data_IF_810498243603
#
_entry.id   IF_810498243603
#
_cell.length_a   1.000
_cell.length_b   1.000
_cell.length_c   1.000
_cell.angle_alpha   90.00
_cell.angle_beta   90.00
_cell.angle_gamma   90.00
#
_symmetry.space_group_name_H-M   'P 1'
#
loop_
_entity.id
_entity.type
_entity.pdbx_description
1 polymer ?
#
# COMPACT_ATOMS: atom_id res chain seq x y z
N UNK A 1 -19.34 -22.34 -18.96
CA UNK A 1 -18.37 -20.84 -18.46
C UNK A 1 -17.22 -20.83 -18.62
N UNK A 2 -16.19 -20.19 -19.40
CA UNK A 2 -14.83 -20.51 -19.61
C UNK A 2 -13.98 -20.69 -18.14
N UNK A 3 -13.11 -21.61 -17.51
CA UNK A 3 -12.78 -21.48 -16.68
C UNK A 3 -11.84 -19.71 -16.59
N UNK A 4 -11.99 -19.26 -15.06
CA UNK A 4 -10.71 -18.08 -15.32
C UNK A 4 -8.93 -19.03 -15.20
N UNK A 5 -8.85 -18.19 -16.38
CA UNK A 5 -7.29 -18.52 -16.95
C UNK A 5 -6.75 -17.28 -16.21
N UNK A 6 -5.91 -17.53 -15.12
CA UNK A 6 -4.70 -16.69 -14.52
C UNK A 6 -3.52 -16.98 -14.61
N UNK A 7 -3.05 -15.97 -14.90
CA UNK A 7 -1.61 -15.90 -15.98
C UNK A 7 -0.70 -15.28 -15.27
N UNK A 8 0.59 -15.88 -14.35
CA UNK A 8 1.32 -14.94 -13.69
C UNK A 8 2.51 -14.85 -14.97
N UNK A 9 2.77 -13.66 -14.95
CA UNK A 9 3.92 -13.02 -15.71
C UNK A 9 4.58 -12.19 -14.97
N UNK A 10 5.98 -12.98 -14.79
CA UNK A 10 7.18 -12.47 -13.99
C UNK A 10 8.88 -12.99 -14.56
N UNK A 11 9.63 -12.23 -14.23
CA UNK A 11 10.68 -12.54 -14.18
C UNK A 11 11.18 -12.65 -12.52
N UNK A 12 12.00 -13.15 -11.46
CA UNK A 12 12.51 -13.48 -10.61
C UNK A 12 12.98 -12.00 -9.95
N UNK A 13 13.14 -11.26 -8.84
CA UNK A 13 14.19 -10.32 -8.60
C UNK A 13 15.15 -10.61 -9.07
N UNK A 14 16.63 -9.85 -8.73
CA UNK A 14 17.75 -9.25 -8.10
C UNK A 14 17.42 -8.84 -6.85
N UNK A 15 18.95 -8.52 -6.01
CA UNK A 15 19.03 -8.07 -4.93
C UNK A 15 18.88 -6.49 -5.29
N UNK A 16 18.96 -6.22 -6.81
CA UNK A 16 19.21 -4.69 -7.88
C UNK A 16 17.85 -4.58 -7.82
N UNK A 17 16.80 -5.45 -7.90
CA UNK A 17 15.31 -4.98 -8.82
C UNK A 17 14.43 -5.88 -7.65
N UNK A 18 14.92 -6.08 -6.11
CA UNK A 18 13.61 -5.92 -5.24
C UNK A 18 13.09 -4.92 -4.85
N UNK A 19 13.56 -3.89 -4.72
CA UNK A 19 12.92 -3.21 -4.40
C UNK A 19 12.29 -2.11 -5.68
N UNK A 20 11.70 -2.40 -6.79
CA UNK A 20 12.01 -1.69 -7.64
C UNK A 20 10.05 -1.74 -8.06
N UNK A 21 9.65 -1.09 -6.86
CA UNK A 21 8.42 -0.87 -6.74
C UNK A 21 7.79 0.40 -6.38
N UNK A 22 6.78 0.90 -6.87
CA UNK A 22 6.39 2.18 -6.36
C UNK A 22 6.15 2.78 -4.88
N UNK A 23 5.55 1.27 -4.30
CA UNK A 23 5.19 1.37 -3.18
C UNK A 23 6.44 1.90 -2.36
N UNK A 24 7.96 1.40 -2.20
CA UNK A 24 9.30 2.20 -1.64
C UNK A 24 9.37 4.11 -1.86
N UNK A 25 8.72 3.98 -2.57
CA UNK A 25 8.97 5.90 -2.87
C UNK A 25 8.82 6.60 -1.51
N UNK A 26 10.08 7.17 -1.23
CA UNK A 26 10.20 8.10 -0.58
C UNK A 26 10.75 7.14 1.05
N UNK A 27 10.97 5.50 0.87
CA UNK A 27 11.76 5.26 1.86
C UNK A 27 12.85 5.49 1.66
N UNK A 28 13.87 5.65 3.08
CA UNK A 28 15.43 6.32 3.52
C UNK A 28 16.14 4.56 3.79
N UNK A 29 17.32 4.93 3.14
CA UNK A 29 18.12 3.68 4.04
C UNK A 29 18.14 3.47 5.19
N UNK A 30 18.48 2.24 5.39
CA UNK A 30 19.11 1.50 6.92
C UNK A 30 20.17 2.63 7.27
N UNK A 31 20.29 3.58 8.20
CA UNK A 31 21.34 3.98 9.24
C UNK A 31 22.07 3.05 9.70
N UNK A 32 23.74 3.41 9.45
CA UNK A 32 24.52 2.37 10.06
C UNK A 32 24.11 2.32 11.75
N UNK A 33 23.92 3.14 12.48
CA UNK A 33 23.63 3.01 13.59
C UNK A 33 22.20 2.14 13.79
N UNK A 34 21.23 2.70 13.03
CA UNK A 34 20.11 1.65 12.78
C UNK A 34 20.44 -0.15 12.96
N UNK A 35 21.33 0.01 11.94
CA UNK A 35 21.68 -1.46 11.93
C UNK A 35 22.45 -2.17 12.85
N UNK A 36 23.50 -1.12 13.25
CA UNK A 36 24.75 -1.89 14.67
C UNK A 36 23.05 -1.83 16.26
N UNK A 37 22.35 -0.76 15.83
CA UNK A 37 21.55 -0.88 17.52
C UNK A 37 20.74 -2.33 16.97
N UNK A 38 20.40 -2.85 15.75
CA UNK A 38 19.24 -3.86 15.60
C UNK A 38 19.94 -5.17 16.05
N UNK A 39 21.30 -5.41 15.11
CA UNK A 39 22.33 -6.53 15.80
C UNK A 39 22.99 -6.64 17.19
N UNK A 40 23.17 -5.24 17.79
CA UNK A 40 23.34 -5.60 18.98
C UNK A 40 21.98 -6.13 20.51
N UNK A 41 20.85 -5.64 19.97
CA UNK A 41 19.71 -6.18 20.87
C UNK A 41 19.48 -7.81 20.18
N UNK A 42 19.57 -7.69 18.64
CA UNK A 42 19.61 -9.81 18.64
C UNK A 42 20.25 -9.81 18.85
N UNK A 43 21.62 -9.52 19.10
CA UNK A 43 22.98 -10.38 19.22
C UNK A 43 23.11 -11.32 17.98
N UNK A 44 22.86 -10.51 16.97
CA UNK A 44 23.88 -11.48 16.00
C UNK A 44 24.03 -10.41 14.79
N UNK A 45 25.22 -10.97 13.76
CA UNK A 45 25.51 -10.23 12.84
C UNK A 45 24.59 -10.40 11.20
N UNK A 46 23.86 -8.95 11.24
CA UNK A 46 23.03 -9.28 9.89
C UNK A 46 23.66 -10.20 8.44
N UNK A 47 23.12 -11.27 7.57
CA UNK A 47 24.23 -11.01 6.56
C UNK A 47 24.35 -10.35 5.44
N UNK A 48 25.21 -9.99 4.58
CA UNK A 48 25.71 -9.15 3.42
C UNK A 48 24.42 -8.58 2.37
N UNK A 49 23.91 -9.48 2.06
CA UNK A 49 22.97 -9.39 1.10
C UNK A 49 21.77 -8.78 1.59
N UNK A 50 21.61 -9.03 2.97
CA UNK A 50 20.44 -8.05 3.96
C UNK A 50 20.44 -6.92 4.15
N UNK A 51 21.97 -6.27 4.18
CA UNK A 51 22.15 -5.33 4.48
C UNK A 51 22.73 -4.47 3.00
N UNK A 52 23.19 -5.30 2.28
CA UNK A 52 22.95 -4.82 0.53
C UNK A 52 21.30 -4.52 0.38
N UNK A 53 20.30 -5.14 0.69
CA UNK A 53 19.06 -4.91 0.64
C UNK A 53 18.50 -3.35 1.30
N UNK A 54 19.19 -3.73 2.00
CA UNK A 54 19.01 -2.17 3.41
C UNK A 54 19.76 -0.95 3.23
N UNK A 55 20.68 -0.94 2.17
CA UNK A 55 21.62 0.22 2.13
C UNK A 55 20.65 0.80 0.95
N UNK A 56 19.47 0.53 0.00
CA UNK A 56 18.38 0.65 -0.19
C UNK A 56 17.54 1.50 0.46
N UNK A 57 16.65 0.96 1.39
CA UNK A 57 15.39 0.87 1.86
C UNK A 57 15.00 0.14 3.46
N UNK A 58 15.11 0.84 4.48
CA UNK A 58 15.02 0.02 5.85
C UNK A 58 13.62 -0.62 6.29
N UNK A 59 13.77 -1.68 4.99
CA UNK A 59 12.76 -2.49 5.15
C UNK A 59 11.54 -2.28 4.14
N UNK A 60 10.09 -2.86 3.90
CA UNK A 60 9.36 -1.77 2.41
C UNK A 60 8.44 -3.07 2.12
N UNK A 61 7.68 -2.74 0.79
CA UNK A 61 7.00 -3.34 0.73
C UNK A 61 7.84 -3.79 -0.40
N UNK A 62 7.28 -5.14 -1.14
CA UNK A 62 8.10 -6.09 -1.89
C UNK A 62 6.68 -6.95 -2.54
N UNK A 63 6.20 -6.33 -3.75
CA UNK A 63 4.68 -7.09 -4.22
C UNK A 63 5.56 -8.31 -4.87
N UNK A 64 6.48 -8.74 -4.66
CA UNK A 64 6.51 -10.50 -5.50
C UNK A 64 6.68 -11.26 -4.42
N UNK A 65 5.35 -12.34 -4.90
CA UNK A 65 4.59 -12.82 -3.58
C UNK A 65 4.18 -14.61 -3.67
N UNK A 66 4.64 -15.05 -5.14
CA UNK A 66 4.04 -16.63 -4.97
C UNK A 66 4.73 -17.21 -5.34
N UNK A 67 5.64 -17.92 -4.34
CA UNK A 67 5.93 -19.21 -5.10
C UNK A 67 4.72 -20.50 -5.38
N UNK A 68 5.32 -21.33 -5.34
CA UNK A 68 4.67 -22.50 -6.16
C UNK A 68 3.86 -23.12 -4.43
N UNK A 69 2.97 -23.13 -4.45
CA UNK A 69 2.03 -23.88 -3.04
C UNK A 69 2.96 -25.24 -2.70
N UNK A 70 3.50 -24.71 -1.35
CA UNK A 70 4.69 -26.39 -0.89
C UNK A 70 3.44 -27.11 -0.97
N UNK A 71 2.49 -27.16 -0.30
CA UNK A 71 1.40 -28.57 -0.20
C UNK A 71 1.06 -28.77 -1.27
N UNK A 72 0.41 -28.26 -2.21
CA UNK A 72 0.06 -28.16 -3.70
C UNK A 72 0.47 -27.74 -4.72
N UNK A 73 1.60 -27.87 -5.49
CA UNK A 73 2.09 -26.89 -6.17
C UNK A 73 2.04 -27.15 -7.45
N UNK A 74 0.90 -28.06 -7.90
CA UNK A 74 -0.11 -27.39 -9.68
C UNK A 74 -1.14 -26.15 -9.06
N UNK A 75 -1.81 -25.94 -7.68
CA UNK A 75 -2.84 -25.48 -7.15
C UNK A 75 -2.06 -23.71 -7.11
N UNK A 76 -1.74 -23.20 -8.22
CA UNK A 76 -1.64 -21.97 -8.38
C UNK A 76 -2.27 -20.89 -7.40
N UNK A 77 -3.69 -21.14 -7.01
CA UNK A 77 -4.62 -20.77 -5.85
C UNK A 77 -3.87 -20.79 -4.53
N UNK A 78 -3.52 -21.67 -4.17
CA UNK A 78 -2.72 -21.60 -3.09
C UNK A 78 -1.82 -21.28 -3.08
N UNK A 79 -0.89 -20.88 -3.84
CA UNK A 79 0.71 -20.20 -3.69
C UNK A 79 0.86 -19.27 -2.03
N UNK A 80 1.99 -19.74 -1.99
CA UNK A 80 2.16 -19.00 -0.85
C UNK A 80 3.49 -18.17 -0.37
N UNK A 81 2.60 -17.18 0.43
CA UNK A 81 3.00 -15.22 0.91
C UNK A 81 4.79 -16.19 0.95
N UNK A 82 6.07 -16.24 0.22
CA UNK A 82 7.28 -16.16 0.92
C UNK A 82 7.56 -15.35 1.84
N UNK A 83 7.26 -13.95 1.45
CA UNK A 83 7.32 -12.50 2.20
C UNK A 83 5.87 -12.35 2.87
N UNK A 84 5.36 -12.58 3.76
CA UNK A 84 4.73 -11.81 4.50
C UNK A 84 3.22 -10.90 4.51
N UNK A 85 2.40 -10.49 3.82
CA UNK A 85 1.86 -9.35 3.39
C UNK A 85 2.61 -8.72 2.27
N UNK A 86 3.71 -8.93 1.47
CA UNK A 86 4.40 -8.35 0.65
C UNK A 86 5.33 -7.56 1.65
N UNK A 87 5.61 -7.62 2.89
CA UNK A 87 6.47 -7.00 3.89
C UNK A 87 8.00 -7.29 3.95
N UNK A 88 9.29 -7.13 3.75
CA UNK A 88 10.38 -6.82 4.80
C UNK A 88 10.53 -5.75 5.82
N UNK A 89 10.99 -6.76 7.15
CA UNK A 89 10.54 -5.59 7.97
C UNK A 89 12.02 -4.59 7.77
N UNK A 90 12.06 -3.59 8.97
CA UNK A 90 13.16 -2.84 8.93
C UNK A 90 13.74 -3.09 10.36
N UNK A 91 15.20 -2.55 10.45
CA UNK A 91 16.19 -3.02 11.46
C UNK A 91 15.50 -2.76 12.65
N UNK A 92 14.73 -1.67 13.11
CA UNK A 92 14.01 -1.56 14.22
C UNK A 92 12.97 -2.58 14.34
N UNK A 93 12.25 -3.43 13.75
CA UNK A 93 11.25 -4.36 13.97
C UNK A 93 11.33 -5.32 13.47
N UNK A 94 13.16 -5.93 13.07
CA UNK A 94 13.80 -7.21 13.44
C UNK A 94 13.32 -7.81 15.03
N UNK A 95 13.03 -8.93 15.08
CA UNK A 95 12.69 -9.95 15.83
C UNK A 95 13.25 -11.44 16.46
N UNK A 96 13.47 -11.72 17.71
CA UNK A 96 14.01 -13.11 17.89
C UNK A 96 12.12 -13.35 18.31
N UNK A 97 12.15 -14.79 18.35
CA UNK A 97 11.11 -15.86 18.78
C UNK A 97 11.14 -15.86 20.30
N UNK A 98 12.01 -15.43 20.67
CA UNK A 98 11.99 -15.30 22.38
C UNK A 98 11.63 -14.06 22.57
N UNK A 99 11.42 -12.73 21.68
CA UNK A 99 11.40 -11.79 22.14
C UNK A 99 9.78 -11.82 22.37
N UNK A 100 9.07 -12.59 21.22
CA UNK A 100 7.72 -12.93 21.02
C UNK A 100 7.24 -13.28 21.90
N UNK A 101 7.87 -14.45 22.33
CA UNK A 101 7.41 -15.42 23.33
C UNK A 101 7.36 -14.94 25.19
N UNK A 102 8.34 -13.72 24.98
CA UNK A 102 8.07 -13.11 26.30
C UNK A 102 7.40 -12.17 26.30
N UNK A 103 7.25 -11.16 25.06
CA UNK A 103 5.95 -9.99 24.90
C UNK A 103 4.25 -10.47 24.94
N UNK A 104 4.26 -11.53 25.02
CA UNK A 104 3.21 -12.14 24.74
C UNK A 104 3.07 -13.20 25.54
N UNK A 105 3.29 -13.96 26.53
CA UNK A 105 3.38 -14.59 28.09
C UNK A 105 3.07 -15.97 27.33
N UNK A 106 3.46 -16.03 26.55
CA UNK A 106 3.66 -17.32 25.55
C UNK A 106 4.13 -18.81 26.44
N UNK A 107 4.21 -19.80 26.53
CA UNK A 107 4.49 -21.13 27.16
C UNK A 107 5.93 -21.61 26.35
N UNK A 108 6.93 -21.79 27.20
CA UNK A 108 8.41 -21.98 26.51
C UNK A 108 8.49 -22.70 25.54
N UNK A 109 7.54 -23.62 25.56
CA UNK A 109 7.32 -24.42 24.07
C UNK A 109 6.60 -24.23 22.90
N UNK A 110 6.25 -22.88 22.88
CA UNK A 110 5.71 -22.12 22.16
C UNK A 110 6.09 -22.79 21.00
N UNK A 111 6.88 -22.27 20.60
CA UNK A 111 7.97 -22.20 19.18
C UNK A 111 9.05 -23.56 18.98
N UNK A 112 8.68 -24.54 19.86
CA UNK A 112 9.56 -25.89 19.91
C UNK A 112 9.21 -26.26 18.05
N UNK A 113 10.64 -26.30 17.87
CA UNK A 113 10.93 -26.94 16.12
C UNK A 113 11.00 -25.99 14.98
N UNK A 114 10.63 -24.62 15.32
CA UNK A 114 11.26 -23.78 14.45
C UNK A 114 12.62 -23.36 14.39
N UNK A 115 13.27 -23.25 15.29
CA UNK A 115 14.68 -23.28 15.23
C UNK A 115 15.48 -24.24 15.17
N UNK A 116 16.59 -24.50 14.21
CA UNK A 116 16.89 -26.23 14.09
C UNK A 116 17.38 -26.86 15.69
N UNK A 117 18.30 -25.47 16.10
CA UNK A 117 19.24 -26.20 17.54
C UNK A 117 18.15 -26.20 18.65
N UNK A 118 16.81 -25.32 18.68
CA UNK A 118 15.76 -25.60 19.59
C UNK A 118 15.71 -24.01 20.65
N UNK A 119 16.71 -23.72 20.14
CA UNK A 119 16.63 -22.31 20.71
C UNK A 119 16.55 -20.67 19.91
N UNK A 120 14.84 -20.49 20.08
CA UNK A 120 14.28 -19.35 19.59
C UNK A 120 15.00 -17.46 19.42
N UNK A 121 16.10 -17.89 20.30
CA UNK A 121 16.95 -16.96 20.38
C UNK A 121 17.53 -16.71 19.07
N UNK A 122 17.79 -17.86 18.39
CA UNK A 122 18.26 -17.68 17.31
C UNK A 122 17.65 -17.63 15.77
N UNK A 123 16.79 -17.71 16.21
CA UNK A 123 15.62 -17.47 14.96
C UNK A 123 14.91 -16.16 14.88
N UNK A 124 15.50 -15.47 13.93
CA UNK A 124 14.82 -13.85 13.92
C UNK A 124 14.47 -13.71 12.55
N UNK A 125 13.43 -13.51 12.41
CA UNK A 125 12.61 -12.78 11.42
C UNK A 125 12.56 -11.53 10.96
N UNK A 126 12.73 -11.48 9.88
CA UNK A 126 13.06 -10.29 8.51
C UNK A 126 11.37 -10.06 7.60
N UNK A 127 10.83 -11.13 7.88
CA UNK A 127 9.54 -10.59 7.22
C UNK A 127 8.45 -11.57 7.95
N UNK A 128 7.44 -10.71 8.51
CA UNK A 128 6.27 -11.64 9.18
C UNK A 128 4.90 -11.01 9.29
N UNK A 129 3.81 -11.40 9.63
CA UNK A 129 2.52 -10.55 9.60
C UNK A 129 2.54 -9.70 11.29
N UNK A 130 1.69 -8.68 11.20
CA UNK A 130 1.88 -7.95 12.34
C UNK A 130 1.13 -8.59 13.31
N UNK A 131 -0.02 -9.52 13.06
CA UNK A 131 -0.94 -10.31 14.29
C UNK A 131 -0.39 -11.62 14.39
N UNK A 132 0.11 -11.25 15.58
CA UNK A 132 1.29 -12.95 16.00
C UNK A 132 1.73 -13.87 14.85
N UNK A 133 3.14 -14.06 14.66
CA UNK A 133 3.53 -14.34 13.65
C UNK A 133 2.70 -15.56 13.21
N UNK A 134 2.60 -16.08 12.39
CA UNK A 134 1.66 -17.40 12.15
C UNK A 134 2.51 -17.67 10.76
N UNK A 135 3.11 -17.02 9.99
CA UNK A 135 4.05 -17.50 9.10
C UNK A 135 5.34 -16.34 8.97
N UNK A 136 6.44 -16.52 8.79
CA UNK A 136 7.72 -15.55 8.97
C UNK A 136 8.58 -15.99 7.98
N UNK A 137 9.71 -15.04 7.30
CA UNK A 137 10.68 -15.44 6.85
C UNK A 137 12.07 -14.96 7.83
N UNK A 138 13.06 -15.81 8.23
CA UNK A 138 13.56 -16.19 8.61
C UNK A 138 14.87 -16.85 8.61
N UNK A 139 16.25 -15.34 9.64
CA UNK A 139 17.58 -15.96 9.70
C UNK A 139 16.94 -17.10 10.80
N UNK A 140 18.47 -18.60 10.61
CA UNK A 140 18.14 -19.40 11.16
C UNK A 140 20.10 -19.70 11.65
N UNK A 141 20.21 -18.85 13.20
CA UNK A 141 21.69 -18.31 13.42
C UNK A 141 21.95 -20.22 14.34
N UNK A 142 21.35 -21.12 13.84
CA UNK A 142 21.60 -22.30 14.98
C UNK A 142 22.71 -22.88 14.80
N UNK A 143 23.06 -23.21 13.29
CA UNK A 143 24.20 -23.93 13.00
C UNK A 143 26.10 -23.08 12.99
N UNK A 144 25.16 -21.74 12.95
CA UNK A 144 26.23 -21.05 12.55
C UNK A 144 26.09 -18.98 12.92
N UNK A 145 26.90 -18.68 14.07
CA UNK A 145 26.98 -17.11 14.04
C UNK A 145 27.14 -15.63 13.02
N UNK A 146 27.87 -17.03 11.66
CA UNK A 146 27.53 -15.79 10.54
C UNK A 146 27.06 -16.13 9.78
N UNK A 147 27.01 -17.00 9.23
CA UNK A 147 26.20 -17.67 8.02
C UNK A 147 24.24 -18.47 8.64
N UNK A 148 23.69 -17.46 8.33
CA UNK A 148 22.81 -18.34 9.09
C UNK A 148 21.71 -19.17 7.66
N UNK A 149 20.81 -20.22 8.22
CA UNK A 149 20.22 -20.22 7.11
C UNK A 149 18.46 -19.72 7.18
N UNK A 150 18.69 -19.85 5.69
CA UNK A 150 17.06 -18.84 5.24
C UNK A 150 15.87 -20.13 5.65
N UNK A 151 14.94 -19.73 6.34
CA UNK A 151 13.95 -20.29 6.59
C UNK A 151 12.68 -19.46 6.94
N UNK A 152 11.62 -20.36 6.25
CA UNK A 152 10.39 -20.04 6.02
C UNK A 152 9.47 -20.78 6.91
N UNK A 153 8.56 -20.14 8.11
CA UNK A 153 8.32 -20.75 9.22
C UNK A 153 6.75 -20.64 9.24
N UNK A 154 5.76 -21.45 9.69
CA UNK A 154 4.80 -21.31 10.06
C UNK A 154 4.42 -21.83 11.48
N UNK A 155 5.03 -20.42 12.58
CA UNK A 155 5.05 -20.78 14.05
C UNK A 155 3.54 -21.15 14.59
N UNK A 156 2.38 -20.87 13.89
CA UNK A 156 1.20 -21.27 14.72
C UNK A 156 1.26 -22.56 14.67
N UNK A 157 1.57 -23.28 13.67
CA UNK A 157 1.57 -25.06 13.64
C UNK A 157 3.04 -25.76 14.00
N UNK A 158 4.07 -24.79 14.48
CA UNK A 158 5.71 -24.71 15.12
C UNK A 158 5.94 -25.78 13.47
N UNK A 159 5.79 -25.36 12.45
CA UNK A 159 6.51 -25.93 11.65
C UNK A 159 7.56 -25.17 10.72
N UNK A 160 8.72 -25.64 10.17
CA UNK A 160 9.83 -25.21 8.94
C UNK A 160 8.91 -25.66 8.02
N UNK A 161 8.27 -24.53 6.87
CA UNK A 161 8.13 -24.85 5.51
C UNK A 161 8.93 -24.78 4.49
N UNK A 162 9.61 -24.14 4.18
CA UNK A 162 10.94 -24.22 3.39
C UNK A 162 12.19 -23.67 3.98
N UNK A 163 13.36 -24.61 3.39
CA UNK A 163 14.66 -23.89 3.91
C UNK A 163 15.26 -23.16 2.76
N UNK A 164 16.29 -22.42 2.68
CA UNK A 164 16.61 -21.79 1.32
C UNK A 164 18.26 -21.96 1.48
N UNK A 165 19.29 -22.83 0.89
CA UNK A 165 20.12 -22.70 0.50
C UNK A 165 21.19 -21.48 0.39
N UNK A 166 20.62 -20.22 0.00
CA UNK A 166 21.25 -18.88 -0.23
C UNK A 166 20.02 -18.33 -0.48
N UNK A 167 20.23 -16.81 -0.72
CA UNK A 167 19.58 -15.70 -0.64
C UNK A 167 18.92 -15.86 -2.40
N UNK A 168 19.61 -16.37 -3.64
CA UNK A 168 19.33 -16.89 -4.93
C UNK A 168 18.26 -18.03 -4.97
N UNK A 169 18.12 -18.58 -4.28
CA UNK A 169 16.89 -20.19 -4.38
C UNK A 169 15.82 -18.92 -3.34
N UNK A 170 15.79 -18.23 -2.21
CA UNK A 170 14.54 -17.19 -2.69
C UNK A 170 14.29 -16.64 -3.19
N UNK A 171 15.13 -15.71 -4.32
CA UNK A 171 14.94 -15.09 -4.80
C UNK A 171 14.31 -15.31 -6.23
N UNK A 172 14.51 -16.56 -6.76
CA UNK A 172 13.97 -17.55 -7.67
C UNK A 172 12.94 -18.18 -7.50
N UNK A 173 11.98 -17.96 -6.33
CA UNK A 173 10.98 -18.79 -5.62
C UNK A 173 9.96 -17.63 -5.87
N UNK A 174 10.44 -16.15 -5.95
CA UNK A 174 9.75 -15.10 -5.79
C UNK A 174 9.41 -14.91 -7.60
N UNK A 175 7.81 -14.59 -7.56
CA UNK A 175 7.24 -13.88 -8.56
C UNK A 175 5.97 -12.37 -8.99
N UNK A 176 6.66 -11.63 -10.11
CA UNK A 176 5.28 -10.68 -9.95
C UNK A 176 3.97 -11.39 -10.32
N UNK A 177 3.12 -11.05 -9.54
CA UNK A 177 1.81 -11.33 -9.55
C UNK A 177 0.81 -10.39 -10.43
N UNK A 178 0.48 -10.16 -12.16
CA UNK A 178 -0.22 -9.09 -12.10
C UNK A 178 -1.82 -9.99 -12.26
N UNK A 179 -3.02 -9.33 -11.90
CA UNK A 179 -3.91 -10.33 -11.77
C UNK A 179 -4.77 -10.00 -13.05
N UNK A 180 -5.04 -10.80 -13.90
CA UNK A 180 -5.94 -10.61 -15.00
C UNK A 180 -6.88 -11.43 -15.26
N UNK A 181 -8.43 -11.21 -15.12
CA UNK A 181 -9.71 -12.03 -15.50
C UNK A 181 -11.15 -11.52 -16.41
N UNK A 182 -10.29 -12.32 -17.75
CA UNK A 182 -11.34 -12.28 -18.49
C UNK A 182 -12.80 -11.82 -18.29
N UNK A 183 -13.22 -12.36 -17.01
CA UNK A 183 -14.88 -12.29 -16.86
C UNK A 183 -14.70 -11.48 -16.25
N UNK A 184 -14.05 -10.25 -15.40
CA UNK A 184 -14.58 -9.26 -15.13
C UNK A 184 -14.53 -8.15 -15.89
N UNK A 185 -13.80 -8.69 -17.40
CA UNK A 185 -14.00 -7.60 -18.64
C UNK A 185 -15.55 -7.77 -18.91
N UNK A 186 -15.47 -9.00 -19.42
CA UNK A 186 -17.33 -9.42 -19.79
C UNK A 186 -17.93 -9.34 -19.01
N UNK A 187 -18.07 -8.61 -17.33
CA UNK A 187 -19.01 -8.48 -16.52
C UNK A 187 -19.64 -7.00 -16.99
N UNK A 188 -18.91 -6.05 -17.24
CA UNK A 188 -19.02 -4.81 -17.90
C UNK A 188 -19.02 -4.27 -19.26
N UNK A 189 -18.98 -5.18 -20.08
CA UNK A 189 -19.21 -4.81 -21.62
C UNK A 189 -20.66 -4.26 -21.79
N UNK A 190 -21.48 -4.31 -21.60
CA UNK A 190 -22.81 -4.26 -21.69
C UNK A 190 -23.14 -3.14 -21.11
N UNK A 191 -22.50 -2.35 -20.27
CA UNK A 191 -22.47 -1.10 -19.54
C UNK A 191 -22.10 0.25 -20.23
N UNK A 192 -22.85 1.19 -20.60
CA UNK A 192 -23.35 2.44 -21.03
C UNK A 192 -22.71 3.60 -19.89
N UNK A 193 -22.06 4.60 -20.20
CA UNK A 193 -21.87 5.54 -19.35
C UNK A 193 -22.47 6.64 -20.30
N UNK A 194 -23.15 7.70 -19.72
CA UNK A 194 -23.55 9.09 -20.54
C UNK A 194 -22.73 10.25 -19.74
N UNK A 195 -22.55 10.66 -20.39
CA UNK A 195 -20.78 11.98 -19.53
C UNK A 195 -21.07 12.83 -20.44
N UNK A 196 -20.87 14.19 -19.92
CA UNK A 196 -21.11 15.39 -20.19
C UNK A 196 -19.28 15.84 -20.55
N UNK A 197 -19.50 16.39 -22.25
CA UNK A 197 -17.99 16.18 -22.69
C UNK A 197 -16.73 17.35 -21.88
N UNK A 198 -17.35 18.11 -21.32
CA UNK A 198 -16.64 19.79 -21.37
C UNK A 198 -16.38 18.85 -19.58
N UNK A 199 -14.97 19.77 -19.08
CA UNK A 199 -14.35 19.23 -17.54
C UNK A 199 -15.50 20.57 -16.81
N UNK A 200 -15.58 20.20 -15.57
CA UNK A 200 -15.68 21.59 -14.77
C UNK A 200 -15.23 22.68 -14.82
N UNK A 201 -15.81 23.87 -14.51
CA UNK A 201 -15.35 25.33 -13.86
C UNK A 201 -15.40 24.96 -12.72
N UNK A 202 -14.74 25.93 -12.03
CA UNK A 202 -14.86 26.40 -10.49
C UNK A 202 -16.16 26.69 -9.95
N UNK A 203 -16.88 27.62 -10.90
CA UNK A 203 -18.45 27.92 -10.99
C UNK A 203 -19.65 26.65 -10.51
N UNK A 204 -18.64 25.76 -11.71
CA UNK A 204 -20.05 24.61 -12.20
C UNK A 204 -19.82 23.32 -10.88
N UNK A 205 -18.67 23.60 -10.25
CA UNK A 205 -18.08 21.94 -9.49
C UNK A 205 -18.90 21.71 -8.60
N UNK A 206 -19.27 22.91 -7.73
CA UNK A 206 -20.15 22.90 -6.71
C UNK A 206 -21.79 22.61 -7.07
N UNK A 207 -22.04 22.92 -8.41
CA UNK A 207 -23.49 23.48 -8.93
C UNK A 207 -24.09 22.39 -9.32
N UNK A 208 -25.18 22.06 -8.93
CA UNK A 208 -26.30 21.17 -9.89
C UNK A 208 -27.39 20.83 -8.50
N UNK A 209 -28.27 20.03 -9.38
CA UNK A 209 -29.76 19.65 -8.88
C UNK A 209 -29.36 18.94 -7.14
N UNK A 210 -29.54 19.48 -6.21
CA UNK A 210 -29.21 18.48 -5.05
C UNK A 210 -27.54 18.71 -4.15
N UNK A 211 -26.74 19.01 -5.01
CA UNK A 211 -25.67 19.03 -4.66
C UNK A 211 -25.04 20.87 -4.37
N UNK A 212 -25.84 21.20 -4.03
CA UNK A 212 -26.00 22.88 -3.09
C UNK A 212 -25.89 22.76 -1.71
N UNK A 213 -24.64 22.93 -1.29
CA UNK A 213 -24.91 22.85 0.49
C UNK A 213 -25.04 24.51 0.68
N UNK A 214 -25.98 25.19 1.10
CA UNK A 214 -25.99 26.70 1.00
C UNK A 214 -25.55 26.98 2.85
N UNK A 215 -24.97 26.15 3.50
CA UNK A 215 -24.76 26.09 4.59
C UNK A 215 -23.17 26.42 4.94
N UNK A 216 -22.41 25.77 3.45
CA UNK A 216 -21.09 25.70 3.52
C UNK A 216 -20.42 26.75 2.92
N UNK A 217 -19.71 27.59 4.05
CA UNK A 217 -19.25 28.37 3.69
C UNK A 217 -17.86 28.48 2.97
N UNK A 218 -17.50 29.62 2.18
CA UNK A 218 -16.28 29.51 1.36
C UNK A 218 -14.98 29.68 2.14
N UNK A 219 -14.32 28.80 1.53
CA UNK A 219 -12.52 28.32 2.68
C UNK A 219 -11.99 30.42 2.31
N UNK A 220 -11.37 30.95 3.69
CA UNK A 220 -10.83 31.77 3.52
C UNK A 220 -9.00 32.15 3.49
N UNK A 221 -8.07 33.15 3.27
CA UNK A 221 -7.19 32.88 3.77
C UNK A 221 -6.37 32.49 5.23
N UNK A 222 -7.58 32.54 6.18
CA UNK A 222 -7.13 31.99 7.64
C UNK A 222 -7.36 30.76 7.69
N UNK A 223 -8.51 29.66 7.16
CA UNK A 223 -8.82 28.71 6.97
C UNK A 223 -7.82 27.51 5.93
N UNK A 224 -7.39 28.50 4.79
CA UNK A 224 -6.09 27.58 3.95
C UNK A 224 -4.77 27.77 4.80
N UNK A 225 -4.46 28.68 5.68
CA UNK A 225 -2.97 28.79 6.30
C UNK A 225 -3.12 27.84 7.14
N UNK A 226 -4.54 28.02 8.06
CA UNK A 226 -4.26 26.85 8.99
C UNK A 226 -4.52 25.28 8.79
N UNK A 227 -4.88 25.04 7.33
CA UNK A 227 -4.92 23.98 7.06
C UNK A 227 -4.13 23.37 6.66
N UNK A 228 -3.00 24.22 6.02
CA UNK A 228 -1.17 24.16 5.01
C UNK A 228 -0.57 23.95 6.46
N UNK A 229 -0.66 24.67 7.40
CA UNK A 229 0.10 24.31 8.35
C UNK A 229 0.10 23.09 9.41
N UNK A 230 -1.48 22.51 9.70
CA UNK A 230 -2.07 21.58 10.08
C UNK A 230 -1.36 20.55 9.28
N UNK A 231 -1.71 20.62 8.01
CA UNK A 231 -1.18 19.41 7.27
C UNK A 231 0.33 19.37 6.43
N UNK A 232 1.39 20.21 7.18
CA UNK A 232 2.59 20.54 6.95
C UNK A 232 3.31 20.66 4.86
N UNK A 233 2.21 21.04 4.41
CA UNK A 233 1.91 20.77 3.08
C UNK A 233 1.25 22.56 2.27
N UNK A 234 1.73 22.30 0.49
CA UNK A 234 1.12 23.83 0.54
C UNK A 234 -0.06 22.90 -0.67
N UNK A 235 -0.79 23.56 -0.58
CA UNK A 235 -1.87 22.99 -1.75
C UNK A 235 -1.97 23.60 -2.62
N UNK A 236 -2.61 22.40 -3.81
CA UNK A 236 -2.43 22.84 -5.27
C UNK A 236 -3.16 24.27 -5.39
N UNK A 237 -2.76 25.29 -6.01
CA UNK A 237 -3.80 26.47 -6.21
C UNK A 237 -4.86 26.45 -6.96
N UNK A 238 -5.14 25.40 -7.95
CA UNK A 238 -6.88 25.25 -8.19
C UNK A 238 -7.75 24.59 -7.34
N UNK A 239 -7.11 23.93 -6.57
CA UNK A 239 -8.13 23.18 -5.35
C UNK A 239 -7.97 24.00 -4.40
N UNK A 240 -7.11 25.16 -3.74
CA UNK A 240 -7.96 26.40 -3.13
C UNK A 240 -8.75 27.49 -3.97
N UNK A 241 -9.04 27.74 -5.13
CA UNK A 241 -9.76 28.24 -5.75
C UNK A 241 -11.51 27.65 -5.82
N UNK A 242 -11.27 26.25 -5.56
CA UNK A 242 -12.86 25.88 -5.66
C UNK A 242 -13.20 25.63 -4.06
N UNK A 243 -12.23 25.54 -3.19
CA UNK A 243 -12.46 26.03 -2.14
C UNK A 243 -12.88 27.25 -1.59
N UNK A 244 -12.39 28.24 -2.28
CA UNK A 244 -12.67 29.44 -1.62
C UNK A 244 -13.90 29.88 -2.55
N UNK A 245 -15.03 29.10 -3.11
CA UNK A 245 -16.19 28.91 -3.29
C UNK A 245 -16.80 27.92 -2.28
N UNK A 246 -16.81 26.85 -2.71
CA UNK A 246 -17.34 26.29 -1.34
C UNK A 246 -16.14 25.25 -0.46
N UNK A 247 -16.46 25.44 0.81
CA UNK A 247 -15.18 24.17 2.20
C UNK A 247 -15.80 23.01 1.90
N UNK A 248 -15.96 22.39 0.79
CA UNK A 248 -16.66 20.88 0.73
C UNK A 248 -18.04 21.14 0.43
N UNK A 249 -18.28 19.66 0.31
CA UNK A 249 -19.52 19.16 -0.14
C UNK A 249 -19.57 18.28 -1.07
N UNK A 250 -21.05 18.12 -1.78
CA UNK A 250 -21.68 17.21 -2.97
C UNK A 250 -21.14 18.23 -4.36
N UNK A 251 -20.87 16.92 -5.03
CA UNK A 251 -20.82 16.85 -6.65
C UNK A 251 -21.09 16.05 -7.68
N UNK A 252 -21.63 16.48 -8.98
CA UNK A 252 -21.74 15.35 -10.24
C UNK A 252 -20.55 15.13 -10.22
N UNK A 253 -19.46 15.81 -10.42
CA UNK A 253 -18.44 15.29 -11.08
C UNK A 253 -17.68 14.61 -10.46
N UNK A 254 -17.62 13.56 -10.65
CA UNK A 254 -16.54 12.28 -10.32
C UNK A 254 -15.94 11.62 -10.99
N UNK A 255 -16.13 11.57 -12.13
CA UNK A 255 -15.86 10.09 -13.32
C UNK A 255 -13.94 10.85 -13.94
N UNK A 256 -13.22 10.20 -14.17
CA UNK A 256 -12.03 10.52 -15.06
C UNK A 256 -11.72 8.76 -16.14
N UNK A 257 -11.10 9.47 -17.09
CA UNK A 257 -10.91 8.72 -17.80
C UNK A 257 -9.78 8.14 -17.82
N UNK A 258 -10.14 6.25 -18.40
CA UNK A 258 -8.84 5.57 -18.12
C UNK A 258 -7.85 5.75 -19.18
N UNK A 259 -8.29 6.03 -20.32
CA UNK A 259 -7.52 6.55 -21.44
C UNK A 259 -7.76 7.58 -22.36
N UNK A 260 -6.95 7.94 -23.09
CA UNK A 260 -6.73 8.96 -23.45
C UNK A 260 -8.00 9.41 -24.51
N UNK A 261 -9.04 8.64 -24.60
CA UNK A 261 -9.94 8.99 -25.70
C UNK A 261 -11.07 7.77 -25.59
N UNK A 262 -11.44 8.11 -24.03
CA UNK A 262 -12.63 7.74 -23.50
C UNK A 262 -13.77 7.04 -25.11
N UNK A 263 -14.09 5.65 -24.96
CA UNK A 263 -15.94 5.51 -25.47
C UNK A 263 -16.96 5.89 -24.27
N UNK A 264 -17.98 5.75 -24.90
CA UNK A 264 -19.37 4.85 -23.59
C UNK A 264 -19.39 4.39 -22.85
N UNK A 265 -18.04 2.95 -23.08
CA UNK A 265 -18.36 1.92 -22.35
C UNK A 265 -17.88 2.38 -20.88
N UNK A 266 -18.29 1.78 -19.93
CA UNK A 266 -17.88 1.83 -18.48
C UNK A 266 -16.24 1.42 -18.34
N UNK A 267 -16.03 0.31 -18.83
CA UNK A 267 -14.63 -0.06 -18.94
C UNK A 267 -13.56 1.06 -18.92
N UNK A 268 -13.61 2.05 -19.96
CA UNK A 268 -12.97 3.22 -19.93
C UNK A 268 -12.68 4.21 -19.19
N UNK A 269 -14.08 4.19 -17.98
CA UNK A 269 -14.22 5.22 -16.94
C UNK A 269 -13.75 4.78 -16.00
N UNK A 270 -13.98 5.59 -14.62
CA UNK A 270 -13.09 5.28 -13.25
C UNK A 270 -13.92 6.74 -12.92
N UNK A 271 -14.48 5.85 -11.56
CA UNK A 271 -15.30 6.57 -10.35
C UNK A 271 -14.49 6.88 -9.25
N UNK A 272 -13.74 8.19 -9.22
CA UNK A 272 -13.02 8.55 -8.38
C UNK A 272 -13.39 9.31 -7.39
N UNK A 273 -14.43 9.76 -7.10
CA UNK A 273 -15.49 10.35 -6.07
C UNK A 273 -16.59 9.78 -5.69
N UNK A 274 -16.14 8.51 -5.36
CA UNK A 274 -17.71 7.49 -5.04
C UNK A 274 -18.80 7.88 -4.37
N UNK A 275 -18.68 8.52 -3.43
CA UNK A 275 -19.50 9.23 -2.14
C UNK A 275 -20.64 10.58 -2.59
N UNK A 276 -19.83 11.20 -4.20
CA UNK A 276 -19.69 12.46 -4.64
C UNK A 276 -19.61 13.48 -3.68
N UNK A 277 -18.80 12.94 -2.48
CA UNK A 277 -18.78 14.52 -1.40
C UNK A 277 -17.38 14.94 -1.48
N UNK A 278 -16.76 16.09 -1.18
CA UNK A 278 -15.20 16.48 -0.60
C UNK A 278 -15.34 16.61 0.66
N UNK A 279 -14.78 16.17 1.85
CA UNK A 279 -14.99 17.24 2.91
C UNK A 279 -14.51 18.70 2.85
N UNK A 280 -14.58 19.31 4.46
CA UNK A 280 -14.29 20.69 4.27
C UNK A 280 -13.10 20.43 4.74
N UNK A 281 -11.97 21.15 4.96
CA UNK A 281 -10.30 21.08 4.83
C UNK A 281 -10.23 20.95 6.08
N UNK A 282 -10.59 21.43 7.14
CA UNK A 282 -10.81 20.90 8.03
C UNK A 282 -10.51 19.39 8.19
N UNK A 283 -10.98 18.94 7.83
CA UNK A 283 -11.45 17.54 8.12
C UNK A 283 -10.26 16.45 6.67
N UNK A 284 -9.90 17.44 6.11
CA UNK A 284 -8.58 16.54 4.96
C UNK A 284 -7.75 16.28 6.36
N UNK A 285 -7.24 15.05 5.69
CA UNK A 285 -5.78 14.33 6.44
C UNK A 285 -5.03 13.40 5.87
N UNK A 286 -3.96 13.29 6.20
CA UNK A 286 -2.89 12.09 5.53
C UNK A 286 -3.73 10.95 5.63
N UNK A 287 -3.13 9.79 4.99
CA UNK A 287 -3.73 8.50 5.15
C UNK A 287 -3.36 7.58 6.30
N UNK A 288 -1.91 7.86 6.63
CA UNK A 288 -1.44 7.62 8.18
C UNK A 288 -2.34 8.17 8.83
N UNK A 289 -2.92 9.48 8.93
CA UNK A 289 -4.03 10.06 10.40
C UNK A 289 -4.93 9.57 9.94
N UNK A 290 -5.84 9.17 8.96
CA UNK A 290 -7.07 8.32 8.42
C UNK A 290 -6.74 7.05 8.81
N UNK A 291 -5.80 6.07 9.15
CA UNK A 291 -5.40 4.92 9.55
C UNK A 291 -5.38 4.69 10.89
N UNK A 292 -5.21 5.75 11.79
CA UNK A 292 -5.07 6.25 12.49
C UNK A 292 -6.51 6.29 13.49
N UNK A 293 -7.43 6.39 13.13
CA UNK A 293 -8.56 7.01 13.41
C UNK A 293 -9.74 6.06 13.08
N UNK A 294 -9.45 4.39 12.71
CA UNK A 294 -10.09 3.58 12.38
C UNK A 294 -10.58 2.94 12.98
N UNK A 295 -12.00 1.84 12.94
CA UNK A 295 -12.23 1.62 14.01
C UNK A 295 -11.89 0.25 14.65
N UNK A 296 -11.03 -0.48 13.41
CA UNK A 296 -10.30 -1.23 14.15
C UNK A 296 -8.91 -0.56 13.49
N UNK A 297 -8.28 -0.29 14.60
CA UNK A 297 -7.19 0.52 14.57
C UNK A 297 -5.93 -0.59 13.87
N UNK A 298 -5.91 -2.08 14.48
CA UNK A 298 -4.68 -3.07 14.15
C UNK A 298 -4.98 -3.07 12.53
N UNK A 299 -5.94 -3.34 12.16
CA UNK A 299 -6.16 -3.77 10.67
C UNK A 299 -5.09 -2.62 9.24
N UNK A 300 -6.07 -1.73 9.63
CA UNK A 300 -6.02 -0.72 8.64
C UNK A 300 -4.31 -0.04 9.27
N UNK A 301 -3.59 0.04 9.79
CA UNK A 301 -2.74 0.77 10.44
C UNK A 301 -1.30 0.22 9.89
N UNK A 302 -1.47 -1.41 9.82
CA UNK A 302 -0.86 -2.63 9.33
C UNK A 302 -0.40 -2.42 7.83
N UNK A 303 -1.50 -2.54 6.96
CA UNK A 303 -1.52 -1.95 5.71
C UNK A 303 -0.71 -0.86 5.27
N UNK A 304 -1.13 0.44 6.14
CA UNK A 304 -0.80 1.61 6.19
C UNK A 304 0.87 1.12 6.44
N UNK A 305 1.81 1.00 7.29
CA UNK A 305 2.36 0.05 7.75
C UNK A 305 3.82 -0.04 6.81
N UNK A 306 3.14 -0.50 5.29
CA UNK A 306 3.62 -1.36 4.08
C UNK A 306 4.51 -0.06 3.13
N UNK A 307 3.22 1.06 3.56
CA UNK A 307 3.77 2.42 2.21
C UNK A 307 4.13 2.97 3.23
N UNK A 308 5.51 3.80 2.21
CA UNK A 308 6.12 4.70 2.54
C UNK A 308 5.46 6.15 2.48
N UNK A 309 5.96 7.65 3.16
CA UNK A 309 5.20 8.79 3.03
C UNK A 309 3.79 8.76 2.96
N UNK A 310 3.33 7.84 4.05
CA UNK A 310 1.54 7.76 3.86
C UNK A 310 1.33 9.37 5.12
N UNK A 311 1.93 9.67 5.85
CA UNK A 311 2.07 11.43 5.87
C UNK A 311 1.93 12.12 4.87
N UNK A 312 2.60 11.93 4.02
CA UNK A 312 2.24 12.74 2.69
C UNK A 312 1.41 12.50 1.36
N UNK A 313 0.29 11.40 1.99
CA UNK A 313 -0.33 11.22 1.02
C UNK A 313 -1.50 11.69 1.39
N UNK A 314 -2.01 12.76 1.15
CA UNK A 314 -3.65 13.31 1.81
C UNK A 314 -5.25 13.13 1.16
N UNK A 315 -5.57 12.54 2.03
CA UNK A 315 -7.11 12.05 1.25
C UNK A 315 -7.98 13.42 1.10
N UNK A 316 -8.48 13.19 -0.12
CA UNK A 316 -9.20 14.34 -0.55
C UNK A 316 -10.88 13.90 -0.65
N UNK A 317 -11.20 12.49 -0.93
CA UNK A 317 -11.65 12.01 -0.65
C UNK A 317 -11.88 10.02 -0.42
N UNK A 318 -12.87 9.81 0.12
CA UNK A 318 -13.07 8.11 0.49
C UNK A 318 -14.23 7.78 0.77
N UNK A 319 -14.41 6.37 -0.52
CA UNK A 319 -15.40 5.69 0.02
C UNK A 319 -15.30 4.29 1.07
N UNK A 320 -15.60 4.13 1.93
CA UNK A 320 -14.92 3.36 3.47
C UNK A 320 -13.61 3.96 3.20
N UNK A 321 -13.11 2.58 3.27
CA UNK A 321 -11.33 2.58 3.31
C UNK A 321 -10.83 1.97 1.99
N UNK A 322 -11.86 1.43 1.23
CA UNK A 322 -11.78 1.03 0.10
C UNK A 322 -11.76 1.89 -1.04
N UNK A 323 -11.82 2.72 -1.28
CA UNK A 323 -11.95 3.95 -2.36
C UNK A 323 -11.21 5.23 -1.46
N UNK A 324 -9.71 5.17 -2.15
CA UNK A 324 -9.49 6.47 -1.90
C UNK A 324 -8.87 7.43 -2.79
N UNK A 325 -9.44 8.81 -2.79
CA UNK A 325 -9.04 9.86 -4.26
C UNK A 325 -7.92 10.74 -3.05
N UNK A 326 -6.53 10.19 -3.13
CA UNK A 326 -5.56 11.42 -2.71
C UNK A 326 -4.98 12.63 -3.41
N UNK A 327 -3.89 13.31 -2.67
CA UNK A 327 -3.11 14.39 -3.15
C UNK A 327 -1.87 13.60 -2.95
N UNK A 328 -0.85 12.87 -3.86
CA UNK A 328 0.44 12.37 -3.65
C UNK A 328 1.70 13.48 -3.63
N UNK A 329 2.27 13.49 -2.64
CA UNK A 329 3.57 14.36 -2.60
C UNK A 329 4.92 14.17 -2.17
N UNK A 330 4.24 12.21 -2.22
CA UNK A 330 6.24 11.62 -2.25
C UNK A 330 7.61 11.86 -2.99
N UNK A 331 6.66 12.18 -4.22
CA UNK A 331 7.63 12.45 -5.16
C UNK A 331 7.96 13.38 -5.52
N UNK A 332 6.92 14.63 -5.22
CA UNK A 332 8.19 16.07 -5.42
C UNK A 332 8.27 16.67 -3.90
N UNK A 333 7.62 16.44 -2.91
CA UNK A 333 8.15 16.94 -1.14
C UNK A 333 6.88 18.06 -1.67
N UNK A 334 6.44 18.02 -0.43
CA UNK A 334 5.16 18.58 0.15
C UNK A 334 5.02 20.33 0.00
N UNK A 335 6.09 20.92 -0.42
CA UNK A 335 6.28 21.99 -1.05
C UNK A 335 6.14 22.58 -2.18
N UNK A 336 5.79 21.14 -2.92
CA UNK A 336 5.38 21.20 -4.85
C UNK A 336 4.02 20.53 -5.00
N UNK A 337 3.85 20.96 -6.78
CA UNK A 337 2.60 20.63 -6.79
C UNK A 337 2.39 18.65 -6.66
N UNK A 338 1.41 18.24 -6.33
CA UNK A 338 1.41 16.76 -5.97
C UNK A 338 0.68 15.81 -6.94
N UNK A 339 0.78 14.95 -7.14
CA UNK A 339 0.12 14.13 -8.13
C UNK A 339 -1.18 13.92 -7.67
N UNK A 340 -1.87 13.73 -8.25
CA UNK A 340 -3.56 13.09 -8.18
C UNK A 340 -3.90 11.63 -8.23
N UNK A 341 -3.97 10.72 -7.06
CA UNK A 341 -4.28 9.25 -7.40
C UNK A 341 -5.70 8.88 -6.59
N UNK A 342 -5.92 7.90 -7.61
CA UNK A 342 -7.38 7.17 -6.79
C UNK A 342 -6.61 5.73 -6.66
N UNK A 343 -6.98 5.51 -5.63
CA UNK A 343 -6.54 3.92 -5.09
C UNK A 343 -8.33 3.36 -4.87
N UNK A 344 -8.13 1.68 -5.66
CA UNK A 344 -9.32 0.84 -5.40
C UNK A 344 -8.61 0.00 -5.08
N UNK A 345 -8.86 -0.64 -3.88
CA UNK A 345 -8.32 -1.29 -2.66
C UNK A 345 -7.10 -0.83 -1.88
N UNK A 346 -7.09 -0.48 -0.21
CA UNK A 346 -6.47 -0.05 0.77
C UNK A 346 -5.07 -0.92 1.03
N UNK A 347 -5.15 -2.21 0.77
CA UNK A 347 -4.17 -3.31 1.02
C UNK A 347 -2.89 -2.91 0.19
N UNK A 348 -3.41 -2.82 -0.90
CA UNK A 348 -2.63 -2.87 -2.27
C UNK A 348 -1.59 -1.28 -2.20
N UNK A 349 -2.69 0.18 -1.94
CA UNK A 349 -2.33 1.47 -2.45
C UNK A 349 -1.23 1.44 -3.60
N UNK A 350 -1.94 0.65 -4.77
CA UNK A 350 -1.55 0.80 -5.99
C UNK A 350 -2.38 1.24 -6.77
N UNK A 351 -1.81 3.14 -7.49
CA UNK A 351 -3.22 3.84 -7.73
C UNK A 351 -3.65 3.23 -8.88
N UNK A 352 -4.86 2.92 -9.12
CA UNK A 352 -5.95 2.05 -10.63
C UNK A 352 -5.52 3.52 -11.60
N UNK A 353 -5.62 4.84 -10.98
CA UNK A 353 -6.16 5.93 -11.45
C UNK A 353 -4.87 7.21 -11.11
N UNK A 354 -3.68 8.07 -12.03
CA UNK A 354 -3.33 9.22 -11.69
C UNK A 354 -3.31 10.17 -12.63
N UNK A 355 -2.76 11.50 -12.20
CA UNK A 355 -2.42 12.83 -12.85
C UNK A 355 -1.39 13.17 -12.05
N UNK A 356 -0.58 13.99 -13.56
CA UNK A 356 0.48 14.44 -12.60
C UNK A 356 0.39 15.60 -11.66
N UNK A 357 -0.62 16.45 -11.78
CA UNK A 357 -1.30 17.91 -10.98
C UNK A 357 -2.89 17.57 -10.84
N UNK A 358 -2.71 19.00 -9.81
CA UNK A 358 -4.29 18.84 -9.79
C UNK A 358 -5.09 19.81 -11.01
N UNK A 359 -4.51 20.55 -11.72
CA UNK A 359 -5.17 21.09 -12.72
C UNK A 359 -5.56 19.97 -13.75
N UNK A 360 -4.10 19.01 -14.52
CA UNK A 360 -4.78 17.82 -14.79
C UNK A 360 -5.65 16.43 -14.20
N UNK A 361 -5.91 16.56 -13.48
CA UNK A 361 -6.96 16.01 -13.10
C UNK A 361 -7.90 16.35 -13.03
N UNK A 362 -8.43 18.43 -12.88
CA UNK A 362 -9.71 18.85 -12.90
C UNK A 362 -9.96 18.93 -14.47
N UNK A 363 -8.87 19.38 -15.29
CA UNK A 363 -8.98 18.84 -16.72
C UNK A 363 -9.94 18.18 -17.44
N UNK A 364 -9.61 16.49 -16.96
CA UNK A 364 -10.15 15.42 -17.76
C UNK A 364 -11.32 14.85 -16.60
N UNK A 365 -12.07 15.60 -15.18
CA UNK A 365 -12.86 14.63 -14.86
C UNK A 365 -14.14 15.66 -15.40
N UNK A 366 -15.30 14.66 -15.26
CA UNK A 366 -16.54 14.55 -15.82
C UNK A 366 -17.58 14.08 -15.00
N UNK A 367 -18.78 14.77 -15.33
CA UNK A 367 -20.19 14.45 -15.19
C UNK A 367 -20.67 13.03 -16.25
N UNK A 368 -20.98 11.92 -15.25
CA UNK A 368 -21.80 11.44 -15.99
C UNK A 368 -22.25 10.15 -15.17
N UNK A 369 -23.27 9.75 -15.82
CA UNK A 369 -24.36 8.39 -15.58
C UNK A 369 -24.55 7.37 -15.56
N UNK A 370 -24.38 6.41 -14.89
CA UNK A 370 -24.50 4.52 -15.86
C UNK A 370 -26.43 4.49 -16.21
N UNK A 371 -26.00 4.39 -17.20
CA UNK A 371 -27.53 3.68 -17.72
C UNK A 371 -27.82 2.43 -16.99
N UNK A 372 -28.61 2.29 -15.97
CA UNK A 372 -29.49 1.33 -15.50
C UNK A 372 -30.25 0.64 -16.17
#
# INVERSE_FOLDING_TARGET
MAALKWMVYGRSPSLDTFWDEPLNLGRMPATEAAIAAAQARLGVRLPGWLLELYARYDGGAVQMARGQSLEEPDNWLKAEWLIPRARLLGCADLFSFAEVRAGQDYRDDAYDGLAEGGDDRRLIAIAADDRSPSRALCLDYSASDAEPALVYVDAGNKRRLAVFANVDDLLAQLVDVVYWSPALQARHDGDAVHWQPQPPAVTTFWSGPGHWNAQAAAADDEAFAAAEARLGVRLPALLKRLYAVQDGGDTCWCWVPRTRFPSDRYVDWECVLVDRDLPPLAHIRSVLDFADAFEDRTDFSAAACLHAGLDRVLVLACHNVDSLLCLDYRARGPQHEPEVVYFETWDGLVPTWRAASFDAFFGVLRQAELEL
#
